data_IF_183629507249
#
_entry.id   IF_183629507249
#
_cell.length_a   1.000
_cell.length_b   1.000
_cell.length_c   1.000
_cell.angle_alpha   90.00
_cell.angle_beta   90.00
_cell.angle_gamma   90.00
#
_symmetry.space_group_name_H-M   'P 1'
#
loop_
_entity.id
_entity.type
_entity.pdbx_description
1 polymer ?
#
# COMPACT_ATOMS: atom_id res chain seq x y z
N UNK A 1 39.74 9.89 17.27
CA UNK A 1 38.30 11.21 16.83
C UNK A 1 37.29 10.34 15.67
N UNK A 2 36.30 9.79 16.40
CA UNK A 2 35.57 9.17 15.61
C UNK A 2 34.29 9.67 15.03
N UNK A 3 34.02 10.05 14.04
CA UNK A 3 33.19 10.56 13.35
C UNK A 3 31.35 10.00 13.51
N UNK A 4 30.52 10.48 13.75
CA UNK A 4 29.55 10.04 13.67
C UNK A 4 29.31 9.65 12.34
N UNK A 5 28.61 8.45 12.11
CA UNK A 5 27.84 8.11 10.44
C UNK A 5 26.31 7.96 10.50
N UNK A 6 25.90 8.38 9.66
CA UNK A 6 24.63 8.12 9.20
C UNK A 6 24.10 6.99 9.09
N UNK A 7 22.86 6.50 9.33
CA UNK A 7 21.83 4.90 9.29
C UNK A 7 22.11 5.13 7.59
N UNK A 8 22.26 3.76 7.29
CA UNK A 8 22.06 3.26 6.10
C UNK A 8 20.64 3.01 5.87
N UNK A 9 20.38 3.23 4.15
CA UNK A 9 18.85 2.99 4.08
C UNK A 9 18.72 1.60 3.18
N UNK A 10 19.62 1.16 3.35
CA UNK A 10 19.36 -0.31 2.45
C UNK A 10 18.54 -1.39 3.26
N UNK A 11 18.09 -2.22 2.40
CA UNK A 11 16.89 -2.89 3.05
C UNK A 11 17.37 -4.44 2.64
N UNK A 12 18.83 -4.93 2.87
CA UNK A 12 19.28 -5.83 2.66
C UNK A 12 19.10 -6.97 3.63
N UNK A 13 18.80 -8.47 3.12
CA UNK A 13 18.13 -9.52 3.71
C UNK A 13 16.23 -9.03 4.44
N UNK A 14 15.90 -8.19 4.03
CA UNK A 14 14.49 -7.91 4.30
C UNK A 14 13.40 -8.37 3.32
N UNK A 15 12.22 -8.51 3.85
CA UNK A 15 11.45 -9.08 3.21
C UNK A 15 10.19 -8.05 2.50
N UNK A 16 9.41 -7.61 1.63
CA UNK A 16 8.52 -6.63 1.50
C UNK A 16 7.49 -6.76 0.54
N UNK A 17 5.82 -6.82 1.35
CA UNK A 17 4.94 -6.89 0.88
C UNK A 17 4.45 -5.67 -0.01
N UNK A 18 3.76 -5.63 -0.98
CA UNK A 18 3.18 -4.31 -1.94
C UNK A 18 2.09 -4.89 -2.46
N UNK A 19 0.94 -4.42 -1.89
CA UNK A 19 -0.66 -4.35 -2.51
C UNK A 19 -0.86 -3.65 -3.65
N UNK A 20 -1.54 -4.01 -4.84
CA UNK A 20 -1.47 -3.13 -5.59
C UNK A 20 -0.62 -2.78 -6.91
N UNK A 21 0.28 -3.64 -6.57
CA UNK A 21 1.84 -3.37 -7.42
C UNK A 21 1.50 -4.17 -8.66
N UNK A 22 0.58 -3.99 -9.58
CA UNK A 22 0.49 -4.47 -10.45
C UNK A 22 1.18 -3.32 -11.88
N UNK A 23 0.75 -2.08 -11.42
CA UNK A 23 1.24 -0.96 -12.07
C UNK A 23 1.54 0.38 -11.30
N UNK A 24 1.06 1.54 -11.56
CA UNK A 24 1.24 2.91 -11.08
C UNK A 24 2.25 2.88 -9.60
N UNK A 25 1.98 3.75 -8.82
CA UNK A 25 2.69 4.12 -7.53
C UNK A 25 2.94 2.57 -7.31
N UNK A 26 2.08 1.33 -7.21
CA UNK A 26 2.33 0.15 -6.51
C UNK A 26 3.87 -0.16 -7.04
N UNK A 27 3.92 -0.50 -8.20
CA UNK A 27 4.72 -1.05 -8.98
C UNK A 27 6.01 -0.29 -8.66
N UNK A 28 6.03 1.06 -9.05
CA UNK A 28 7.26 1.97 -8.76
C UNK A 28 7.92 1.83 -7.13
N UNK A 29 6.52 1.32 -6.07
CA UNK A 29 7.40 1.34 -4.59
C UNK A 29 7.77 0.29 -4.34
N UNK A 30 7.52 -1.19 -4.70
CA UNK A 30 8.16 -2.60 -5.17
C UNK A 30 9.46 -2.29 -6.19
N UNK A 31 9.57 -1.68 -7.41
CA UNK A 31 10.63 -1.58 -7.62
C UNK A 31 11.72 -0.58 -6.72
N UNK A 32 11.36 0.33 -6.11
CA UNK A 32 12.33 1.15 -5.34
C UNK A 32 12.69 0.31 -4.14
N UNK A 33 11.80 -0.42 -3.37
CA UNK A 33 12.35 -1.13 -2.11
C UNK A 33 13.20 -2.51 -2.72
N UNK A 34 13.08 -2.84 -3.89
CA UNK A 34 13.80 -3.91 -4.46
C UNK A 34 15.80 -3.21 -4.83
N UNK A 35 15.37 -2.11 -5.40
CA UNK A 35 16.66 -1.65 -6.01
C UNK A 35 17.06 -1.30 -4.17
N UNK A 36 16.61 -0.74 -3.17
CA UNK A 36 17.38 -0.35 -1.88
C UNK A 36 17.64 -2.20 -0.94
N UNK A 37 17.57 -3.26 -2.22
CA UNK A 37 18.20 -4.36 -1.74
C UNK A 37 16.80 -5.36 -0.53
N UNK A 38 15.59 -5.00 -0.56
CA UNK A 38 14.27 -5.96 0.08
C UNK A 38 14.05 -6.79 -1.15
N UNK A 39 13.61 -7.85 -0.65
CA UNK A 39 13.05 -9.43 -1.15
C UNK A 39 12.12 -8.53 -1.32
N UNK A 40 11.49 -8.20 -2.53
CA UNK A 40 9.74 -7.79 -2.36
C UNK A 40 8.41 -8.85 -3.35
N UNK A 41 7.43 -9.03 -2.59
CA UNK A 41 6.39 -9.42 -3.11
C UNK A 41 5.36 -8.74 -3.44
N UNK A 42 5.12 -8.41 -5.11
CA UNK A 42 3.86 -7.76 -5.18
C UNK A 42 3.01 -8.75 -5.80
N UNK A 43 1.43 -7.93 -5.05
CA UNK A 43 0.27 -8.33 -5.21
C UNK A 43 -0.56 -7.34 -6.09
N UNK A 44 -1.13 -8.55 -6.80
CA UNK A 44 -2.77 -7.56 -7.22
C UNK A 44 -3.85 -8.57 -7.75
N UNK A 45 -4.67 -8.33 -8.05
CA UNK A 45 -5.93 -9.01 -8.81
C UNK A 45 -5.68 -9.74 -10.15
N UNK A 46 -4.95 -9.00 -10.83
CA UNK A 46 -4.74 -9.48 -12.36
C UNK A 46 -3.17 -10.03 -11.84
N UNK A 47 -2.99 -11.18 -12.20
CA UNK A 47 -1.91 -12.21 -12.62
C UNK A 47 -0.42 -11.68 -13.31
N UNK A 48 -1.19 -11.34 -14.64
CA UNK A 48 -0.26 -11.04 -15.54
C UNK A 48 0.33 -9.64 -15.48
N UNK A 49 -0.16 -8.47 -15.07
CA UNK A 49 0.50 -7.29 -14.19
C UNK A 49 1.21 -7.40 -13.31
N UNK A 50 1.06 -7.96 -12.41
CA UNK A 50 1.80 -8.35 -11.22
C UNK A 50 3.34 -9.38 -11.93
N UNK A 51 2.79 -10.24 -12.20
CA UNK A 51 3.89 -11.20 -12.55
C UNK A 51 4.93 -10.18 -13.74
N UNK A 52 4.50 -9.44 -14.75
CA UNK A 52 5.42 -8.49 -15.77
C UNK A 52 6.39 -7.84 -14.87
N UNK A 53 5.51 -7.05 -13.80
CA UNK A 53 6.81 -5.96 -12.64
C UNK A 53 7.56 -6.95 -12.37
N UNK A 54 7.00 -7.89 -11.01
CA UNK A 54 8.35 -9.05 -10.62
C UNK A 54 8.96 -9.62 -11.87
N UNK A 55 8.58 -9.40 -12.81
CA UNK A 55 9.41 -10.47 -14.25
C UNK A 55 11.07 -9.24 -14.38
N UNK A 56 10.00 -7.71 -14.51
CA UNK A 56 10.91 -6.39 -14.78
C UNK A 56 12.21 -6.49 -13.62
N UNK A 57 11.80 -6.70 -12.23
CA UNK A 57 12.67 -6.14 -11.09
C UNK A 57 13.28 -7.47 -11.17
N UNK A 58 13.55 -8.79 -11.40
CA UNK A 58 14.35 -9.93 -11.62
C UNK A 58 15.53 -9.68 -12.64
N UNK A 59 14.84 -9.21 -14.11
CA UNK A 59 15.81 -9.06 -15.24
C UNK A 59 16.45 -8.35 -14.85
N UNK A 60 16.23 -6.60 -13.90
CA UNK A 60 17.00 -5.65 -13.20
C UNK A 60 18.13 -6.47 -12.46
N UNK A 61 18.28 -7.93 -11.92
CA UNK A 61 19.27 -8.32 -10.99
C UNK A 61 19.01 -8.45 -9.36
N UNK A 62 17.36 -8.09 -9.33
CA UNK A 62 16.73 -7.84 -7.45
C UNK A 62 15.84 -9.06 -7.61
N UNK A 63 15.75 -9.26 -6.32
CA UNK A 63 14.84 -10.17 -5.77
C UNK A 63 13.25 -9.61 -5.57
N UNK A 64 12.26 -10.42 -6.74
CA UNK A 64 10.83 -10.54 -6.71
C UNK A 64 10.70 -11.60 -6.93
N UNK A 65 8.40 -11.30 -5.93
CA UNK A 65 7.86 -12.73 -6.25
C UNK A 65 6.58 -12.11 -6.57
N UNK A 66 5.63 -12.57 -7.88
CA UNK A 66 4.31 -12.18 -8.08
C UNK A 66 3.61 -13.14 -7.31
N UNK A 67 2.24 -12.34 -6.70
CA UNK A 67 1.50 -13.14 -6.17
C UNK A 67 0.30 -12.60 -6.93
N UNK A 68 -1.04 -13.68 -7.26
CA UNK A 68 -2.17 -13.41 -7.52
C UNK A 68 -3.10 -13.02 -6.27
N UNK A 69 -3.72 -11.95 -5.45
CA UNK A 69 -4.26 -11.79 -4.12
C UNK A 69 -5.63 -10.30 -4.59
N UNK A 70 -6.88 -10.62 -4.11
CA UNK A 70 -7.68 -9.90 -4.00
C UNK A 70 -7.84 -9.48 -2.94
N UNK A 71 -6.91 -8.29 -2.37
CA UNK A 71 -7.05 -7.43 -0.98
C UNK A 71 -8.58 -7.41 -0.30
N UNK A 72 -9.57 -7.82 -1.03
CA UNK A 72 -11.36 -7.21 -0.88
C UNK A 72 -11.43 -8.64 -0.25
N UNK A 73 -11.04 -9.90 -0.61
CA UNK A 73 -11.19 -11.24 -0.10
C UNK A 73 -10.52 -11.54 1.40
N UNK A 74 -10.70 -11.28 2.56
CA UNK A 74 -10.52 -10.98 3.32
C UNK A 74 -9.71 -13.07 4.21
N UNK A 75 -10.75 -13.99 3.29
CA UNK A 75 -10.13 -15.07 3.45
C UNK A 75 -9.08 -15.87 2.70
N UNK A 76 -8.90 -14.83 1.75
CA UNK A 76 -7.78 -15.21 1.01
C UNK A 76 -6.53 -14.17 1.47
N UNK A 77 -7.16 -12.94 2.45
CA UNK A 77 -5.82 -12.68 2.65
C UNK A 77 -4.76 -13.27 4.04
N UNK A 78 -6.28 -13.79 4.93
CA UNK A 78 -6.11 -14.70 5.85
C UNK A 78 -5.09 -15.72 5.77
N UNK A 79 -5.22 -16.84 4.64
CA UNK A 79 -4.47 -18.11 4.13
C UNK A 79 -3.53 -17.72 3.67
N UNK A 80 -3.32 -16.38 2.64
CA UNK A 80 -2.17 -15.76 2.32
C UNK A 80 -1.15 -15.16 3.19
N UNK A 81 -1.15 -14.92 4.53
CA UNK A 81 -0.43 -15.04 5.45
C UNK A 81 -0.05 -15.81 6.30
N UNK A 82 -1.22 -17.05 6.61
CA UNK A 82 -0.87 -18.43 7.19
C UNK A 82 0.72 -19.16 6.75
N UNK A 83 0.57 -19.20 4.96
CA UNK A 83 1.43 -20.09 4.37
C UNK A 83 2.55 -19.30 4.40
N UNK A 84 2.61 -17.71 4.70
CA UNK A 84 3.98 -17.49 4.42
C UNK A 84 4.70 -16.98 5.88
N UNK A 85 6.08 -16.74 5.89
CA UNK A 85 6.99 -16.54 6.94
C UNK A 85 6.81 -14.35 7.24
N UNK A 86 6.78 -13.76 8.23
CA UNK A 86 6.56 -12.70 8.17
C UNK A 86 7.61 -11.76 7.23
N UNK A 87 6.81 -10.69 6.47
CA UNK A 87 7.62 -9.59 6.00
C UNK A 87 7.86 -8.48 7.21
N UNK A 88 9.39 -8.32 6.56
CA UNK A 88 9.45 -6.87 7.27
C UNK A 88 8.71 -5.67 7.34
N UNK A 89 7.96 -5.48 5.97
CA UNK A 89 7.66 -3.77 5.18
C UNK A 89 6.57 -4.49 4.61
N UNK A 90 5.71 -3.76 5.06
CA UNK A 90 4.13 -4.08 4.72
C UNK A 90 3.87 -2.87 3.50
N UNK A 91 3.29 -2.76 2.82
CA UNK A 91 3.07 -1.35 1.64
C UNK A 91 1.31 -1.42 1.15
N UNK A 92 0.91 -1.23 2.13
CA UNK A 92 -0.78 -0.79 1.57
C UNK A 92 -0.78 0.21 0.65
N UNK A 93 -0.84 0.00 -0.62
CA UNK A 93 -1.11 0.62 -2.03
C UNK A 93 -1.98 0.52 -2.76
N UNK A 94 -2.87 -0.50 -2.22
CA UNK A 94 -4.00 -0.95 -3.61
C UNK A 94 -5.40 -0.19 -2.74
N UNK A 95 -5.74 0.24 -4.03
CA UNK A 95 -6.90 1.17 -3.67
C UNK A 95 -7.45 2.01 -4.99
N UNK A 96 -8.69 2.68 -4.71
CA UNK A 96 -9.76 3.12 -5.52
C UNK A 96 -10.35 4.18 -5.48
N UNK A 97 -10.89 4.85 -6.48
CA UNK A 97 -11.38 6.43 -6.49
C UNK A 97 -12.67 6.31 -7.18
N UNK A 98 -13.92 6.81 -6.67
CA UNK A 98 -15.60 7.08 -7.95
C UNK A 98 -15.57 7.96 -7.80
N UNK A 99 -15.04 9.21 -8.32
CA UNK A 99 -15.85 10.87 -7.98
C UNK A 99 -17.23 11.16 -8.36
N UNK A 100 -17.98 11.30 -7.62
CA UNK A 100 -19.20 11.84 -7.50
C UNK A 100 -19.87 12.68 -6.40
N UNK A 101 -20.48 13.95 -6.82
CA UNK A 101 -21.24 14.51 -6.30
C UNK A 101 -22.34 13.79 -4.85
N UNK A 102 -21.86 14.22 -3.44
CA UNK A 102 -22.27 13.61 -2.63
C UNK A 102 -23.59 13.04 -2.51
N UNK A 103 -24.37 13.53 -2.82
CA UNK A 103 -26.28 13.41 -3.02
C UNK A 103 -26.25 12.42 -3.93
N UNK A 104 -25.43 11.87 -5.18
CA UNK A 104 -25.89 11.27 -6.08
C UNK A 104 -24.80 9.66 -5.47
N UNK A 105 -23.97 9.50 -4.45
CA UNK A 105 -23.43 8.45 -4.19
C UNK A 105 -24.30 7.41 -3.38
N UNK A 106 -24.00 5.92 -4.32
CA UNK A 106 -24.80 5.06 -4.20
C UNK A 106 -24.14 4.29 -2.98
N UNK A 107 -24.74 3.10 -2.89
CA UNK A 107 -24.48 1.97 -1.50
C UNK A 107 -22.77 1.61 -2.60
N UNK A 108 -22.99 0.91 -3.68
CA UNK A 108 -22.28 0.31 -4.15
C UNK A 108 -20.62 1.13 -4.77
N UNK A 109 -20.75 2.69 -4.40
CA UNK A 109 -19.77 3.46 -4.85
C UNK A 109 -19.14 3.57 -3.40
N UNK A 110 -20.00 3.21 -2.21
CA UNK A 110 -19.27 3.26 -0.80
C UNK A 110 -18.57 2.21 -0.54
N UNK A 111 -19.11 0.67 -0.73
CA UNK A 111 -18.70 -0.46 -0.72
C UNK A 111 -17.51 -0.63 -1.57
N UNK A 112 -17.27 0.01 -2.40
CA UNK A 112 -16.24 -0.35 -3.48
C UNK A 112 -14.98 1.14 -2.99
N UNK A 113 -15.29 1.81 -2.99
CA UNK A 113 -14.18 2.53 -2.02
C UNK A 113 -13.63 2.34 -0.54
N UNK A 114 -14.49 2.65 0.23
CA UNK A 114 -14.31 1.90 1.78
C UNK A 114 -13.90 0.55 2.20
N UNK A 115 -14.36 -0.11 1.22
CA UNK A 115 -14.35 -1.64 0.95
C UNK A 115 -12.74 -2.21 0.65
N UNK A 116 -12.23 -1.06 -0.23
CA UNK A 116 -10.89 -1.66 -1.20
C UNK A 116 -9.64 -0.62 -0.63
N UNK A 117 -10.56 0.90 0.01
CA UNK A 117 -9.31 1.41 0.72
C UNK A 117 -8.75 1.33 2.34
N UNK A 118 -10.03 0.92 2.63
CA UNK A 118 -9.75 0.86 4.43
C UNK A 118 -10.23 -0.30 4.91
N UNK A 119 -10.73 -1.30 4.69
CA UNK A 119 -11.62 -2.40 4.85
C UNK A 119 -10.38 -3.22 4.43
N UNK A 120 -9.97 -3.46 3.33
CA UNK A 120 -8.87 -4.44 3.34
C UNK A 120 -7.58 -3.76 3.90
N UNK A 121 -7.15 -2.77 3.69
CA UNK A 121 -5.94 -2.16 4.28
C UNK A 121 -6.04 -2.39 5.67
N UNK A 122 -6.64 -2.09 6.81
CA UNK A 122 -6.95 -2.71 7.65
C UNK A 122 -6.67 -4.72 7.98
N UNK A 123 -7.58 -5.26 7.08
CA UNK A 123 -7.29 -6.61 7.40
C UNK A 123 -5.93 -7.38 6.94
N UNK A 124 -5.59 -6.57 5.76
CA UNK A 124 -3.88 -7.02 5.26
C UNK A 124 -2.80 -7.09 6.32
N UNK A 125 -3.05 -5.47 7.10
CA UNK A 125 -2.24 -4.71 7.78
C UNK A 125 -2.23 -6.22 9.27
N UNK A 126 -3.52 -6.20 9.81
CA UNK A 126 -3.67 -7.70 10.85
C UNK A 126 -3.12 -8.70 10.42
N UNK A 127 -3.38 -8.78 9.09
CA UNK A 127 -2.62 -10.63 8.68
C UNK A 127 -0.84 -10.42 8.81
N UNK A 128 -0.53 -9.45 8.42
CA UNK A 128 1.13 -9.05 8.59
C UNK A 128 1.42 -8.91 10.11
N UNK A 129 1.07 -8.22 10.53
CA UNK A 129 1.85 -7.96 12.47
C UNK A 129 1.07 -9.41 12.75
N UNK A 130 0.24 -10.03 12.65
CA UNK A 130 0.06 -10.90 13.48
C UNK A 130 1.44 -12.06 13.09
N UNK A 131 1.91 -12.05 12.00
CA UNK A 131 2.77 -12.64 11.25
C UNK A 131 4.18 -12.60 12.01
N UNK A 132 4.86 -10.52 12.18
CA UNK A 132 5.44 -10.16 12.58
C UNK A 132 5.76 -10.39 14.22
N UNK A 133 4.71 -10.51 14.98
CA UNK A 133 4.37 -10.88 16.45
C UNK A 133 4.59 -12.32 16.69
N UNK A 134 4.13 -12.81 15.80
CA UNK A 134 4.18 -14.79 16.01
C UNK A 134 5.42 -15.22 15.59
N UNK A 135 6.40 -14.14 14.67
CA UNK A 135 7.64 -14.71 14.34
C UNK A 135 8.69 -13.68 15.07
N UNK A 136 8.47 -12.78 16.43
CA UNK A 136 9.43 -11.83 17.17
C UNK A 136 9.91 -11.13 15.89
N UNK A 137 9.69 -10.16 15.07
CA UNK A 137 10.01 -10.08 13.63
C UNK A 137 9.54 -7.95 13.62
N UNK A 138 10.89 -7.12 14.19
CA UNK A 138 10.31 -6.12 14.16
C UNK A 138 10.33 -5.17 12.38
N UNK A 139 8.87 -4.34 12.27
CA UNK A 139 8.47 -4.03 11.20
C UNK A 139 8.06 -2.67 10.89
N UNK A 140 7.83 -2.22 9.33
CA UNK A 140 7.34 -1.37 9.26
C UNK A 140 5.50 -0.90 8.43
N UNK A 141 4.87 -1.00 8.79
CA UNK A 141 3.78 -0.82 7.77
C UNK A 141 3.58 0.60 7.43
N UNK A 142 3.34 0.80 6.12
CA UNK A 142 3.31 2.31 5.23
C UNK A 142 2.11 1.96 4.27
N UNK A 143 0.98 2.75 4.82
CA UNK A 143 -0.22 3.15 4.34
C UNK A 143 0.16 4.27 3.23
N UNK A 144 -0.57 4.05 1.54
CA UNK A 144 -0.89 5.08 0.71
C UNK A 144 -1.96 5.94 0.97
N UNK A 145 -1.57 7.22 1.62
CA UNK A 145 -2.80 8.15 2.00
C UNK A 145 -3.10 9.05 0.80
N UNK A 146 -3.25 9.61 1.04
CA UNK A 146 -3.41 11.03 0.01
C UNK A 146 -3.54 12.45 0.47
N UNK A 147 -3.04 13.47 -0.36
CA UNK A 147 -3.11 14.59 0.36
C UNK A 147 -5.16 15.11 0.40
N UNK A 148 -5.56 14.00 0.27
CA UNK A 148 -7.15 14.29 0.48
C UNK A 148 -7.35 13.48 1.81
N UNK A 149 -5.93 12.83 2.58
CA UNK A 149 -6.24 12.16 3.74
C UNK A 149 -6.12 13.86 5.26
N UNK A 150 -5.92 14.41 4.46
CA UNK A 150 -5.49 16.37 5.25
C UNK A 150 -6.77 17.09 4.46
N UNK A 151 -7.18 17.07 3.45
CA UNK A 151 -8.20 18.55 2.97
C UNK A 151 -9.18 17.76 2.51
N UNK A 152 -10.10 18.24 1.63
CA UNK A 152 -11.71 17.34 1.09
C UNK A 152 -10.79 18.01 -0.21
N UNK A 153 -11.88 17.69 -1.56
CA UNK A 153 -12.26 17.19 -2.74
C UNK A 153 -13.28 17.14 -3.47
N UNK A 154 -13.94 18.44 -4.16
CA UNK A 154 -14.77 18.35 -4.25
C UNK A 154 -15.33 16.86 -5.49
N UNK A 155 -16.56 16.25 -5.53
CA UNK A 155 -16.86 14.96 -5.61
C UNK A 155 -16.08 13.83 -5.22
N UNK A 156 -15.47 14.24 -3.77
CA UNK A 156 -14.92 12.89 -3.72
C UNK A 156 -14.72 12.55 -1.79
N UNK A 157 -15.94 12.94 -1.79
CA UNK A 157 -16.54 12.62 -0.32
C UNK A 157 -15.70 11.26 0.41
N UNK A 158 -16.41 10.32 -0.40
CA UNK A 158 -16.01 8.74 -0.22
C UNK A 158 -14.16 9.02 -0.14
N UNK A 159 -13.35 9.28 -1.09
CA UNK A 159 -12.47 9.31 -1.22
C UNK A 159 -11.78 10.03 -0.04
N UNK A 160 -12.16 11.25 0.55
CA UNK A 160 -11.72 11.80 1.36
C UNK A 160 -11.90 10.90 2.72
N UNK A 161 -12.85 10.21 2.94
CA UNK A 161 -13.43 9.84 4.05
C UNK A 161 -12.22 8.23 4.27
N UNK A 162 -12.46 7.51 3.22
CA UNK A 162 -10.99 6.37 3.57
C UNK A 162 -10.00 6.90 3.64
N UNK A 163 -9.36 8.02 3.36
CA UNK A 163 -7.95 8.47 3.51
C UNK A 163 -7.87 8.95 4.93
N UNK A 164 -8.83 9.48 4.98
CA UNK A 164 -9.07 10.14 6.87
C UNK A 164 -9.09 9.15 7.82
N UNK A 165 -9.52 8.05 7.45
CA UNK A 165 -10.14 7.08 7.96
C UNK A 165 -8.48 6.28 8.04
N UNK A 166 -7.51 5.99 7.06
CA UNK A 166 -6.59 6.14 6.86
C UNK A 166 -5.21 6.11 7.30
N UNK A 167 -5.02 7.67 7.71
CA UNK A 167 -4.42 8.39 8.52
C UNK A 167 -4.98 8.06 9.82
N UNK A 168 -5.97 8.25 10.31
CA UNK A 168 -6.55 7.86 11.98
C UNK A 168 -5.74 6.28 12.38
N UNK A 169 -6.47 5.42 11.30
CA UNK A 169 -5.74 4.26 11.43
C UNK A 169 -4.42 3.77 11.45
N UNK A 170 -3.76 3.95 11.06
CA UNK A 170 -2.00 4.32 11.26
C UNK A 170 -2.07 4.87 12.04
N UNK A 171 -2.19 5.71 13.11
CA UNK A 171 -1.91 6.24 14.31
C UNK A 171 -2.35 6.01 14.80
N UNK A 172 -3.76 4.77 15.09
CA UNK A 172 -3.61 3.54 15.93
C UNK A 172 -2.85 2.79 16.04
N UNK A 173 -2.49 2.24 14.68
CA UNK A 173 -1.59 1.01 14.73
C UNK A 173 -0.06 1.53 15.52
N UNK A 174 0.47 2.54 14.97
CA UNK A 174 1.42 3.49 15.82
C UNK A 174 1.87 3.04 17.42
N UNK A 175 0.47 3.65 17.93
CA UNK A 175 0.26 3.08 19.73
C UNK A 175 0.28 1.63 19.91
N UNK A 176 -0.44 1.12 19.09
CA UNK A 176 -0.52 -0.51 19.51
C UNK A 176 0.73 -1.36 19.41
N UNK A 177 1.23 -1.07 18.33
CA UNK A 177 2.73 -1.87 17.43
C UNK A 177 3.95 -1.37 18.32
N UNK A 178 4.15 -0.53 18.99
CA UNK A 178 5.09 0.35 19.54
C UNK A 178 5.93 -0.20 20.21
N UNK A 179 5.11 -0.82 20.84
CA UNK A 179 6.33 -1.75 22.36
C UNK A 179 6.86 -3.41 21.60
N UNK A 180 6.57 -3.30 20.22
CA UNK A 180 7.05 -4.58 19.19
C UNK A 180 7.66 -3.61 18.52
N UNK A 181 8.46 -2.73 18.84
CA UNK A 181 9.19 -2.22 17.63
C UNK A 181 8.38 -1.69 16.03
N UNK A 182 7.39 -2.15 15.71
CA UNK A 182 6.14 -2.59 14.46
C UNK A 182 6.37 -0.79 14.41
N UNK A 183 6.95 -0.21 13.13
CA UNK A 183 6.00 1.34 13.10
C UNK A 183 4.90 1.31 11.92
N UNK A 184 4.07 1.98 12.06
CA UNK A 184 2.83 2.69 11.25
C UNK A 184 2.79 3.91 10.93
N UNK A 185 3.01 4.30 9.22
CA UNK A 185 3.02 5.88 8.86
C UNK A 185 2.52 5.64 7.64
N UNK A 186 2.20 7.24 7.55
CA UNK A 186 1.71 7.09 5.59
C UNK A 186 2.54 7.49 5.15
N UNK A 187 2.42 7.57 3.64
CA UNK A 187 2.45 8.28 2.56
C UNK A 187 1.08 8.96 1.95
N UNK A 188 1.33 10.09 1.77
CA UNK A 188 0.29 10.76 1.08
C UNK A 188 0.72 11.53 0.07
N UNK A 189 0.67 10.64 -1.40
CA UNK A 189 1.13 11.98 -2.53
C UNK A 189 -0.08 12.48 -3.35
N UNK A 190 0.24 13.44 -3.48
CA UNK A 190 -1.12 14.43 -4.29
C UNK A 190 -1.41 13.68 -6.00
N UNK A 191 -1.64 14.84 -7.02
CA UNK A 191 -1.61 13.98 -8.16
C UNK A 191 -0.46 13.51 -8.78
N UNK A 192 0.15 12.39 -9.24
CA UNK A 192 1.43 11.89 -9.75
C UNK A 192 0.40 11.15 -10.78
N UNK A 193 0.93 11.67 -11.98
CA UNK A 193 0.74 10.80 -13.62
C UNK A 193 0.97 9.20 -13.41
N UNK A 194 -0.23 8.40 -13.27
CA UNK A 194 -0.54 7.33 -13.11
C UNK A 194 -1.42 6.92 -14.33
N UNK A 195 -1.83 5.43 -14.39
CA UNK A 195 -2.74 4.85 -14.92
C UNK A 195 -4.54 5.54 -14.35
N UNK A 196 -4.06 5.33 -12.89
CA UNK A 196 -5.12 6.15 -12.08
C UNK A 196 -5.39 7.16 -12.36
N UNK A 197 -4.90 8.48 -12.50
CA UNK A 197 -5.27 9.89 -12.50
C UNK A 197 -4.85 10.15 -14.18
N UNK A 198 -4.20 9.38 -14.72
CA UNK A 198 -4.29 9.55 -16.66
C UNK A 198 -5.43 10.14 -16.74
N UNK A 199 -6.66 9.80 -16.71
CA UNK A 199 -8.69 10.72 -17.41
C UNK A 199 -8.54 11.80 -16.67
N UNK A 200 -7.72 12.50 -15.30
CA UNK A 200 -7.77 13.61 -15.15
C UNK A 200 -6.95 14.50 -15.82
N UNK A 201 -5.77 14.17 -16.05
CA UNK A 201 -4.95 14.71 -16.91
C UNK A 201 -5.18 15.06 -18.32
N UNK A 202 -6.37 14.20 -18.98
CA UNK A 202 -6.92 14.28 -19.89
C UNK A 202 -7.94 15.30 -20.48
N UNK A 203 -8.15 15.61 -19.20
CA UNK A 203 -9.32 16.83 -18.90
C UNK A 203 -8.73 18.30 -18.90
N UNK A 204 -8.75 19.00 -19.64
CA UNK A 204 -8.46 20.61 -19.63
C UNK A 204 -8.60 21.50 -18.72
N UNK A 205 -10.30 21.42 -18.21
CA UNK A 205 -10.32 22.08 -16.93
C UNK A 205 -9.80 21.18 -15.60
N UNK A 206 -9.41 20.03 -15.81
CA UNK A 206 -8.54 19.99 -14.30
C UNK A 206 -7.40 20.30 -14.27
N UNK A 207 -6.46 20.79 -15.64
CA UNK A 207 -5.14 21.44 -15.62
C UNK A 207 -5.34 22.56 -15.20
N UNK A 208 -6.39 23.33 -15.73
CA UNK A 208 -6.60 24.79 -15.43
C UNK A 208 -6.29 25.88 -13.90
#
# INVERSE_FOLDING_TARGET
MILPRTPSFRLDGRRALVTGAGRGIGLALAAALADAGAAVTLVARTGDEVEAGAAAIREAGRQATATTLDVADLDAVADFFAERPAFHILVNNAGTNRPKPMQDVTRDDYDAVLGLNLRSAFFVAQGCVQRMLADGVRGSLIHLGSQMGHVGGVDRSLYCASKWGLEGMSKGFALDLAAHSIRSNTIAPTFIETPLTRPYFEDAAFKA
#
